data_IF_149155031781
#
_entry.id   IF_149155031781
#
_cell.length_a   1.000
_cell.length_b   1.000
_cell.length_c   1.000
_cell.angle_alpha   90.00
_cell.angle_beta   90.00
_cell.angle_gamma   90.00
#
_symmetry.space_group_name_H-M   'P 1'
#
loop_
_entity.id
_entity.type
_entity.pdbx_description
1 polymer ?
#
# COMPACT_ATOMS: atom_id res chain seq x y z
N UNK A 1 12.66 -9.48 -5.81
CA UNK A 1 11.96 -8.19 -5.39
C UNK A 1 11.54 -7.39 -6.26
N UNK A 2 12.46 -6.68 -6.87
CA UNK A 2 12.39 -5.58 -8.08
C UNK A 2 11.01 -5.96 -9.54
N UNK A 3 10.89 -7.75 -9.60
CA UNK A 3 9.90 -8.40 -10.73
C UNK A 3 8.79 -7.80 -10.12
N UNK A 4 8.35 -7.73 -8.69
CA UNK A 4 6.73 -7.61 -8.24
C UNK A 4 6.47 -6.30 -7.85
N UNK A 5 7.70 -5.29 -7.87
CA UNK A 5 7.29 -3.87 -7.61
C UNK A 5 6.88 -3.73 -9.11
N UNK A 6 7.00 -3.87 -10.18
CA UNK A 6 7.33 -3.49 -11.64
C UNK A 6 6.19 -3.64 -12.03
N UNK A 7 5.48 -5.57 -11.65
CA UNK A 7 3.81 -5.65 -12.25
C UNK A 7 3.03 -5.18 -11.44
N UNK A 8 3.28 -4.28 -9.72
CA UNK A 8 2.06 -3.51 -9.06
C UNK A 8 1.98 -2.42 -10.05
N UNK A 9 3.49 -1.21 -9.65
CA UNK A 9 3.14 0.05 -10.91
C UNK A 9 2.21 -0.39 -11.98
N UNK A 10 2.69 -1.74 -13.06
CA UNK A 10 2.37 -1.04 -14.82
C UNK A 10 0.64 -1.88 -14.16
N UNK A 11 -0.12 -1.97 -13.40
CA UNK A 11 -1.28 -2.50 -12.92
C UNK A 11 -1.93 -1.37 -12.55
N UNK A 12 -1.43 -0.11 -12.47
CA UNK A 12 -2.19 0.79 -11.88
C UNK A 12 -1.97 2.26 -12.99
N UNK A 13 -1.09 2.02 -13.54
CA UNK A 13 -0.30 2.56 -14.94
C UNK A 13 -1.55 2.32 -15.91
N UNK A 14 -1.16 0.87 -16.56
CA UNK A 14 -1.84 0.76 -17.84
C UNK A 14 -3.17 1.23 -18.59
N UNK A 15 -4.11 1.00 -16.83
CA UNK A 15 -5.55 1.30 -17.62
C UNK A 15 -5.67 3.08 -17.21
N UNK A 16 -4.78 3.60 -16.45
CA UNK A 16 -4.97 4.94 -16.87
C UNK A 16 -4.53 5.55 -17.91
N UNK A 17 -3.62 5.20 -18.99
CA UNK A 17 -2.82 4.87 -20.60
C UNK A 17 -4.05 4.50 -21.30
N UNK A 18 -4.51 3.82 -20.89
CA UNK A 18 -6.08 2.62 -21.92
C UNK A 18 -6.72 3.72 -21.89
N UNK A 19 -7.30 4.09 -20.81
CA UNK A 19 -8.64 5.32 -20.86
C UNK A 19 -7.82 6.72 -21.64
N UNK A 20 -6.82 7.07 -21.09
CA UNK A 20 -6.78 8.25 -22.36
C UNK A 20 -6.71 7.58 -23.51
N UNK A 21 -5.89 6.58 -23.78
CA UNK A 21 -5.95 6.80 -25.49
C UNK A 21 -7.70 6.58 -25.91
N UNK A 22 -8.34 5.59 -25.36
CA UNK A 22 -9.43 5.53 -25.79
C UNK A 22 -10.38 6.43 -26.12
N UNK A 23 -10.26 7.12 -24.57
CA UNK A 23 -11.93 8.24 -24.85
C UNK A 23 -11.26 9.70 -25.28
N UNK A 24 -10.09 10.11 -25.65
CA UNK A 24 -9.07 11.05 -26.15
C UNK A 24 -9.75 12.29 -25.77
N UNK A 25 -9.89 12.25 -24.27
CA UNK A 25 -10.19 13.70 -23.66
C UNK A 25 -9.28 13.36 -22.62
N UNK A 26 -8.44 15.02 -22.80
CA UNK A 26 -7.69 15.00 -21.35
C UNK A 26 -8.23 15.47 -19.76
N UNK A 27 -9.54 15.93 -19.97
CA UNK A 27 -10.00 15.52 -18.72
C UNK A 27 -10.21 13.95 -18.12
N UNK A 28 -10.65 13.39 -19.00
CA UNK A 28 -10.97 11.98 -18.59
C UNK A 28 -9.52 11.21 -18.01
N UNK A 29 -8.65 11.86 -19.30
CA UNK A 29 -6.99 10.96 -18.35
C UNK A 29 -6.64 11.63 -17.03
N UNK A 30 -7.02 12.85 -16.58
CA UNK A 30 -6.54 13.65 -15.29
C UNK A 30 -7.84 12.83 -14.14
N UNK A 31 -8.98 12.61 -14.59
CA UNK A 31 -9.53 11.94 -13.43
C UNK A 31 -9.25 10.36 -13.35
N UNK A 32 -9.09 9.74 -14.32
CA UNK A 32 -8.08 8.50 -14.77
C UNK A 32 -7.37 8.19 -13.56
N UNK A 33 -6.37 8.85 -13.76
CA UNK A 33 -4.62 9.24 -12.83
C UNK A 33 -5.06 9.56 -11.92
N UNK A 34 -5.79 10.48 -11.45
CA UNK A 34 -6.39 10.77 -9.77
C UNK A 34 -6.78 9.65 -8.96
N UNK A 35 -7.91 9.11 -10.05
CA UNK A 35 -8.19 7.76 -9.07
C UNK A 35 -7.32 6.50 -9.04
N UNK A 36 -6.41 6.19 -10.07
CA UNK A 36 -5.69 5.24 -10.26
C UNK A 36 -4.35 5.65 -8.91
N UNK A 37 -3.84 6.69 -9.00
CA UNK A 37 -3.17 7.08 -7.95
C UNK A 37 -3.18 7.16 -6.36
N UNK A 38 -4.67 7.77 -6.28
CA UNK A 38 -5.34 7.60 -5.01
C UNK A 38 -5.67 6.41 -4.57
N UNK A 39 -6.01 5.21 -5.22
CA UNK A 39 -6.14 3.68 -5.24
C UNK A 39 -4.60 2.66 -4.68
N UNK A 40 -3.70 3.58 -5.78
CA UNK A 40 -2.66 3.29 -5.41
C UNK A 40 -1.62 3.72 -4.07
N UNK A 41 -1.91 4.82 -3.38
CA UNK A 41 -1.60 5.28 -2.35
C UNK A 41 -2.65 4.80 -1.11
N UNK A 42 -3.71 4.15 -1.25
CA UNK A 42 -4.30 3.67 -0.28
C UNK A 42 -4.07 2.19 -0.14
N UNK A 43 -4.05 1.33 -1.10
CA UNK A 43 -3.98 0.06 -1.26
C UNK A 43 -2.57 -0.69 -1.45
N UNK A 44 -1.80 0.44 -1.78
CA UNK A 44 -0.05 0.47 -1.25
C UNK A 44 0.36 -0.05 -0.38
N UNK A 45 1.71 -0.98 -0.20
CA UNK A 45 2.43 -0.99 0.96
C UNK A 45 3.51 0.81 0.96
N UNK A 46 3.31 1.09 1.65
CA UNK A 46 4.04 2.35 2.39
C UNK A 46 5.52 2.55 1.35
N UNK A 47 6.01 1.62 1.26
CA UNK A 47 7.73 1.39 0.48
C UNK A 47 7.51 1.84 -0.89
N UNK A 48 6.30 1.43 -1.65
CA UNK A 48 5.76 1.42 -3.09
C UNK A 48 4.80 2.76 -3.19
N UNK A 49 4.29 3.30 -2.79
CA UNK A 49 3.55 4.37 -3.37
C UNK A 49 4.67 5.21 -3.81
N UNK A 50 5.60 5.63 -3.99
CA UNK A 50 6.09 6.56 -4.59
C UNK A 50 6.77 5.78 -5.84
N UNK A 51 6.83 4.41 -5.86
CA UNK A 51 6.74 4.08 -7.05
C UNK A 51 5.45 3.82 -8.35
N UNK A 52 4.46 3.54 -7.71
CA UNK A 52 3.39 3.71 -7.77
C UNK A 52 2.68 5.04 -8.82
N UNK A 53 2.94 6.01 -7.73
CA UNK A 53 2.65 7.62 -7.90
C UNK A 53 3.80 7.60 -9.57
N UNK A 54 4.73 7.61 -9.36
CA UNK A 54 5.94 7.80 -10.41
C UNK A 54 5.10 6.76 -12.28
N UNK A 55 4.95 5.38 -11.86
CA UNK A 55 4.13 4.84 -12.90
C UNK A 55 3.03 5.73 -13.28
N UNK A 56 1.96 5.84 -12.68
CA UNK A 56 0.72 6.61 -13.29
C UNK A 56 1.51 7.81 -13.85
N UNK A 57 2.23 8.98 -12.80
CA UNK A 57 2.36 9.94 -14.02
C UNK A 57 3.12 9.52 -14.95
N UNK A 58 4.46 8.98 -15.07
CA UNK A 58 4.52 8.49 -16.37
C UNK A 58 3.44 8.39 -17.30
N UNK A 59 2.88 7.25 -17.56
CA UNK A 59 1.44 6.92 -17.58
C UNK A 59 0.42 7.92 -18.47
N UNK A 60 0.18 8.66 -17.20
CA UNK A 60 -0.64 10.27 -17.50
C UNK A 60 0.40 10.92 -18.44
N UNK A 61 1.64 10.92 -18.60
CA UNK A 61 2.69 11.82 -19.73
C UNK A 61 2.24 11.43 -20.89
N UNK A 62 2.25 10.30 -21.07
CA UNK A 62 2.10 9.47 -22.17
C UNK A 62 0.80 9.39 -22.79
N UNK A 63 0.27 9.06 -22.17
CA UNK A 63 -1.11 9.61 -22.61
C UNK A 63 -2.06 10.98 -22.99
N UNK A 64 -1.24 12.10 -22.04
CA UNK A 64 -1.02 13.47 -22.94
C UNK A 64 -0.72 13.79 -24.22
N UNK A 65 0.59 13.17 -24.28
CA UNK A 65 1.42 13.38 -25.27
C UNK A 65 0.63 12.80 -26.30
N UNK A 66 0.26 11.45 -26.58
CA UNK A 66 -0.48 10.60 -27.12
C UNK A 66 -1.87 11.39 -27.59
N UNK A 67 -2.23 12.04 -27.24
CA UNK A 67 -3.70 12.88 -27.12
C UNK A 67 -3.69 14.00 -28.00
N UNK A 68 -2.78 14.80 -27.72
CA UNK A 68 -2.03 16.00 -28.07
C UNK A 68 -1.32 15.70 -29.91
N UNK A 69 -0.57 14.98 -30.00
CA UNK A 69 -0.32 14.43 -31.00
C UNK A 69 -1.20 14.17 -32.02
N UNK A 70 -2.20 13.68 -32.06
CA UNK A 70 -3.56 13.22 -32.64
C UNK A 70 -4.66 14.38 -33.33
N UNK A 71 -4.49 15.54 -32.48
CA UNK A 71 -5.10 16.88 -33.19
C UNK A 71 -4.40 17.50 -33.73
N UNK A 72 -3.20 17.16 -34.19
CA UNK A 72 -2.32 17.41 -35.06
C UNK A 72 -2.85 17.14 -37.01
N UNK A 73 -2.85 15.81 -36.64
CA UNK A 73 -3.54 15.20 -37.67
C UNK A 73 -4.97 14.94 -38.18
N UNK A 74 -5.93 15.67 -37.39
CA UNK A 74 -6.86 15.95 -38.14
C UNK A 74 -6.38 17.22 -39.44
N UNK A 75 -7.03 16.56 -40.35
CA UNK A 75 -6.80 17.47 -41.90
C UNK A 75 -7.97 18.62 -41.54
N UNK A 76 -7.47 20.10 -41.57
CA UNK A 76 -8.41 20.97 -41.57
C UNK A 76 -9.27 20.64 -42.85
N UNK A 77 -10.29 19.74 -43.39
CA UNK A 77 -10.86 19.93 -44.10
C UNK A 77 -11.64 21.01 -44.24
N UNK A 78 -11.09 21.99 -45.48
CA UNK A 78 -11.65 22.98 -45.82
C UNK A 78 -13.00 22.34 -46.24
N UNK A 79 -14.47 22.21 -45.51
CA UNK A 79 -15.54 22.09 -45.95
C UNK A 79 -16.50 23.26 -45.92
N UNK A 80 -17.09 24.13 -46.85
CA UNK A 80 -18.11 25.14 -46.73
C UNK A 80 -18.88 24.64 -45.69
N UNK A 81 -19.39 26.11 -45.43
CA UNK A 81 -20.49 25.72 -44.09
C UNK A 81 -21.47 25.32 -44.34
N UNK A 82 -21.80 24.26 -43.72
CA UNK A 82 -22.98 23.22 -43.61
C UNK A 82 -23.09 23.54 -42.50
N UNK A 83 -24.77 23.85 -41.67
CA UNK A 83 -25.09 23.90 -40.69
C UNK A 83 -24.58 22.83 -40.10
N UNK A 84 -23.77 22.05 -39.36
CA UNK A 84 -23.94 21.32 -38.37
C UNK A 84 -24.52 21.10 -37.08
N UNK A 85 -25.82 20.23 -37.15
CA UNK A 85 -26.64 19.98 -36.38
C UNK A 85 -25.67 19.48 -34.98
N UNK A 86 -26.39 19.83 -33.55
CA UNK A 86 -25.26 19.67 -32.43
C UNK A 86 -25.53 18.13 -32.15
N UNK A 87 -24.75 17.63 -32.69
CA UNK A 87 -24.06 16.06 -32.32
C UNK A 87 -24.24 15.87 -31.04
N UNK A 88 -25.23 15.40 -30.54
CA UNK A 88 -25.93 14.50 -29.78
C UNK A 88 -24.27 14.08 -28.33
N UNK A 89 -24.29 14.94 -27.68
CA UNK A 89 -23.13 14.30 -26.48
C UNK A 89 -23.64 13.57 -25.95
N UNK A 90 -25.07 12.89 -25.59
CA UNK A 90 -25.35 12.17 -24.15
C UNK A 90 -25.21 10.67 -24.09
N UNK A 91 -24.61 10.08 -25.33
CA UNK A 91 -24.88 8.53 -24.91
C UNK A 91 -23.13 8.31 -24.75
N UNK A 92 -22.20 9.21 -24.89
CA UNK A 92 -20.89 8.76 -24.66
C UNK A 92 -20.30 9.20 -23.07
N UNK A 93 -21.43 9.63 -22.44
CA UNK A 93 -21.21 10.50 -20.60
C UNK A 93 -21.01 8.96 -19.90
N UNK A 94 -22.21 8.35 -20.15
CA UNK A 94 -23.14 7.16 -19.65
C UNK A 94 -21.77 6.11 -19.48
N UNK A 95 -21.73 5.88 -20.62
CA UNK A 95 -20.41 4.56 -20.56
C UNK A 95 -18.72 4.84 -19.31
N UNK A 96 -19.15 6.20 -19.02
CA UNK A 96 -18.12 6.45 -18.78
C UNK A 96 -18.31 6.18 -16.90
N UNK A 97 -19.60 6.77 -16.89
CA UNK A 97 -20.40 6.30 -15.76
C UNK A 97 -20.39 5.23 -15.23
N UNK A 98 -20.71 4.11 -16.05
CA UNK A 98 -20.77 2.26 -15.53
C UNK A 98 -19.66 1.76 -15.23
N UNK A 99 -18.51 2.86 -15.85
CA UNK A 99 -17.37 2.10 -15.54
C UNK A 99 -16.42 2.68 -14.12
N UNK A 100 -17.13 3.74 -13.74
CA UNK A 100 -16.85 4.56 -12.48
C UNK A 100 -17.83 3.72 -11.60
N UNK A 101 -18.94 3.75 -11.29
CA UNK A 101 -19.61 3.00 -10.49
C UNK A 101 -19.29 1.49 -10.54
N UNK A 102 -18.79 0.79 -11.98
CA UNK A 102 -17.85 -0.61 -11.64
C UNK A 102 -16.82 -0.53 -10.74
N UNK A 103 -16.06 0.71 -11.10
CA UNK A 103 -14.43 0.84 -10.13
C UNK A 103 -15.14 0.70 -8.45
N UNK A 104 -15.72 2.30 -8.62
CA UNK A 104 -16.32 2.38 -6.96
C UNK A 104 -17.15 0.88 -6.05
N UNK A 105 -17.82 -0.01 -7.03
CA UNK A 105 -18.42 -1.23 -6.38
C UNK A 105 -16.75 -2.28 -5.87
N UNK A 106 -16.42 -2.43 -7.04
CA UNK A 106 -14.91 -3.17 -7.01
C UNK A 106 -14.22 -2.45 -5.69
N UNK A 107 -13.90 -1.73 -5.77
CA UNK A 107 -12.81 -1.27 -4.41
C UNK A 107 -13.71 -1.15 -3.36
N UNK A 108 -15.10 -1.17 -2.87
CA UNK A 108 -15.89 -1.27 -1.98
C UNK A 108 -15.97 -2.40 -1.42
N UNK A 109 -16.23 -3.28 -2.55
CA UNK A 109 -16.10 -5.14 -2.34
C UNK A 109 -14.62 -5.37 -1.18
N UNK A 110 -13.59 -4.37 -1.85
CA UNK A 110 -12.00 -5.18 -1.41
C UNK A 110 -12.03 -4.60 0.49
N UNK A 111 -12.82 -3.17 0.52
CA UNK A 111 -12.65 -2.77 2.08
C UNK A 111 -13.38 -3.26 2.67
N UNK A 112 -14.66 -3.97 2.06
CA UNK A 112 -15.61 -4.46 3.21
C UNK A 112 -15.38 -6.03 3.39
N UNK A 113 -14.16 -6.97 2.67
CA UNK A 113 -13.66 -8.27 2.80
C UNK A 113 -13.12 -7.67 4.14
N UNK A 114 -13.46 -7.20 5.60
CA UNK A 114 -13.09 -7.45 7.05
C UNK A 114 -12.49 -8.84 6.58
N UNK A 115 -10.82 -8.58 7.16
CA UNK A 115 -9.95 -9.96 7.54
C UNK A 115 -10.66 -10.85 8.14
N UNK A 116 -11.31 -12.15 7.45
CA UNK A 116 -11.61 -12.94 8.63
C UNK A 116 -10.85 -13.31 9.45
N UNK A 117 -11.05 -13.31 11.16
CA UNK A 117 -9.88 -13.20 11.75
C UNK A 117 -9.73 -15.04 11.57
N UNK A 118 -8.11 -14.98 11.25
CA UNK A 118 -7.60 -16.88 10.67
C UNK A 118 -8.45 -17.64 12.26
N UNK A 119 -8.99 -18.02 11.34
CA UNK A 119 -10.09 -19.49 12.14
C UNK A 119 -8.75 -20.31 13.25
N UNK A 120 -8.84 -19.98 14.25
CA UNK A 120 -7.97 -20.35 15.16
C UNK A 120 -7.06 -21.83 14.24
N UNK A 121 -5.46 -21.83 13.85
CA UNK A 121 -5.45 -22.63 13.47
C UNK A 121 -4.33 -23.13 15.04
N UNK A 122 -5.10 -24.36 15.69
CA UNK A 122 -4.83 -25.44 16.26
C UNK A 122 -3.17 -25.23 16.86
N UNK A 123 -3.59 -25.08 18.43
CA UNK A 123 -2.37 -25.07 19.26
C UNK A 123 -1.08 -26.02 18.93
N UNK A 124 0.14 -25.52 18.94
CA UNK A 124 0.85 -26.63 18.64
C UNK A 124 0.79 -27.43 19.67
N UNK A 125 0.62 -28.62 19.91
CA UNK A 125 0.91 -29.99 20.93
C UNK A 125 2.45 -29.13 22.31
N UNK A 126 2.01 -29.00 22.99
CA UNK A 126 2.62 -28.42 23.88
C UNK A 126 3.66 -30.25 24.08
N UNK A 127 4.90 -29.68 23.38
CA UNK A 127 6.06 -30.68 23.73
C UNK A 127 6.18 -30.79 25.31
N UNK A 128 5.62 -31.66 25.88
CA UNK A 128 5.56 -31.78 26.94
C UNK A 128 7.31 -32.07 27.43
N UNK A 129 8.08 -31.30 27.76
CA UNK A 129 9.27 -31.29 28.21
C UNK A 129 9.19 -31.96 29.57
N UNK A 130 9.37 -32.88 29.69
CA UNK A 130 9.75 -33.80 30.59
C UNK A 130 11.03 -33.64 31.28
N UNK A 131 11.03 -32.79 32.73
CA UNK A 131 11.73 -32.13 33.90
C UNK A 131 12.76 -32.95 33.67
N UNK A 132 13.93 -32.50 33.09
CA UNK A 132 15.35 -33.54 33.74
C UNK A 132 15.17 -33.42 35.89
N UNK A 133 15.69 -34.69 36.26
CA UNK A 133 15.97 -34.64 37.69
C UNK A 133 16.56 -33.85 38.24
N UNK A 134 16.43 -32.92 39.53
CA UNK A 134 16.85 -31.93 40.24
C UNK A 134 18.67 -32.56 40.11
N UNK A 135 19.41 -31.47 40.11
CA UNK A 135 21.06 -31.93 40.39
C UNK A 135 20.96 -31.24 41.85
N UNK A 136 21.56 -31.64 42.81
CA UNK A 136 21.57 -31.43 44.57
C UNK A 136 21.63 -30.23 45.18
N UNK A 137 21.30 -29.30 45.84
CA UNK A 137 21.61 -28.02 46.91
C UNK A 137 23.08 -28.31 46.99
N UNK A 138 23.44 -26.91 46.33
CA UNK A 138 24.64 -26.64 46.94
C UNK A 138 24.88 -25.30 47.21
N UNK A 139 25.17 -25.26 48.64
CA UNK A 139 24.80 -24.22 49.94
C UNK A 139 25.75 -23.21 48.94
N UNK A 140 25.40 -21.93 48.90
CA UNK A 140 26.34 -20.72 49.23
C UNK A 140 25.87 -19.03 49.94
N UNK A 141 26.46 -19.54 51.14
CA UNK A 141 26.52 -18.37 51.37
C UNK A 141 25.86 -16.56 51.01
N UNK A 142 25.09 -16.20 52.16
CA UNK A 142 25.23 -14.69 52.33
C UNK A 142 26.67 -14.09 52.34
N UNK A 143 26.68 -12.75 51.80
CA UNK A 143 27.09 -11.92 52.52
C UNK A 143 26.36 -10.62 52.93
N UNK A 144 25.90 -10.03 53.89
CA UNK A 144 25.04 -9.10 54.64
C UNK A 144 26.77 -7.74 54.80
N UNK A 145 26.30 -6.63 53.69
CA UNK A 145 26.54 -5.31 54.54
C UNK A 145 26.30 -4.29 53.23
N UNK A 146 26.20 -3.68 54.03
CA UNK A 146 25.14 -1.55 53.79
C UNK A 146 26.32 -0.80 53.20
N UNK A 147 26.42 0.61 53.35
CA UNK A 147 25.16 1.21 52.85
C UNK A 147 26.03 2.23 51.70
N UNK A 148 24.67 2.97 50.48
CA UNK A 148 25.06 4.28 50.66
C UNK A 148 26.06 4.89 49.01
N UNK A 149 25.80 4.44 47.92
CA UNK A 149 26.61 5.42 47.03
C UNK A 149 25.37 5.92 46.41
N UNK A 150 25.22 7.14 46.12
CA UNK A 150 24.81 8.12 45.15
C UNK A 150 24.72 7.38 43.65
N UNK A 151 23.86 5.99 43.23
CA UNK A 151 23.92 5.43 41.84
C UNK A 151 23.45 5.95 40.82
N UNK A 152 24.29 7.09 39.90
CA UNK A 152 23.90 7.63 39.02
C UNK A 152 23.01 6.75 38.27
N UNK A 153 21.66 6.94 37.85
CA UNK A 153 20.90 5.89 37.34
C UNK A 153 21.34 5.84 35.62
N UNK A 154 21.69 4.19 35.86
CA UNK A 154 22.23 4.20 34.60
C UNK A 154 21.20 4.90 33.28
N UNK A 155 21.92 5.35 31.94
CA UNK A 155 20.60 5.31 31.21
C UNK A 155 20.45 4.74 30.59
N UNK A 156 19.55 3.79 30.61
CA UNK A 156 18.83 2.55 30.59
C UNK A 156 18.23 2.49 28.82
N UNK A 157 19.33 2.61 27.83
CA UNK A 157 19.38 2.22 26.60
C UNK A 157 18.64 1.28 25.78
N UNK A 158 17.23 1.53 25.48
CA UNK A 158 16.22 0.88 24.89
C UNK A 158 16.86 0.14 23.56
N UNK A 159 17.84 0.33 23.40
CA UNK A 159 18.79 -0.81 22.30
C UNK A 159 18.48 -2.03 23.01
N UNK A 160 18.96 -2.35 23.94
CA UNK A 160 19.13 -3.34 24.88
C UNK A 160 17.90 -4.57 24.39
N UNK A 161 16.55 -4.08 24.60
CA UNK A 161 15.36 -4.90 24.33
C UNK A 161 15.23 -5.32 22.80
N UNK A 162 15.99 -4.56 21.70
CA UNK A 162 16.32 -5.68 20.60
C UNK A 162 17.19 -6.87 20.08
N UNK A 163 18.15 -6.69 21.30
CA UNK A 163 18.72 -7.97 21.36
C UNK A 163 18.44 -9.06 22.31
N UNK A 164 17.39 -9.25 22.29
CA UNK A 164 16.67 -10.33 22.93
C UNK A 164 16.23 -11.53 22.08
N UNK A 165 16.25 -12.73 22.14
CA UNK A 165 16.06 -13.86 21.46
C UNK A 165 14.61 -13.68 20.86
N UNK A 166 13.82 -13.40 21.72
CA UNK A 166 12.55 -13.57 21.08
C UNK A 166 11.12 -12.05 21.06
N UNK A 167 10.79 -12.16 19.75
CA UNK A 167 9.91 -10.77 19.98
C UNK A 167 8.80 -10.58 20.88
N UNK A 168 8.40 -11.86 22.06
CA UNK A 168 7.47 -11.63 22.79
C UNK A 168 8.38 -11.08 23.85
N UNK A 169 9.08 -11.15 23.73
CA UNK A 169 10.88 -10.44 24.88
C UNK A 169 10.91 -8.88 24.57
N UNK A 170 11.30 -8.46 23.33
CA UNK A 170 11.27 -7.25 23.01
C UNK A 170 10.26 -6.28 23.10
N UNK A 171 8.85 -6.86 23.16
CA UNK A 171 7.13 -6.09 22.86
C UNK A 171 6.98 -5.97 24.73
N UNK A 172 7.23 -7.06 25.43
CA UNK A 172 7.46 -7.30 26.70
C UNK A 172 8.63 -6.00 27.56
N UNK A 173 9.46 -5.64 26.92
CA UNK A 173 10.84 -4.72 27.12
C UNK A 173 10.59 -3.59 27.08
N UNK A 174 9.66 -3.84 25.63
CA UNK A 174 9.53 -2.23 25.35
C UNK A 174 8.39 -1.25 26.25
N UNK A 175 7.34 -1.98 26.15
CA UNK A 175 6.27 -1.74 27.18
C UNK A 175 6.14 -1.48 28.43
N UNK A 176 7.57 -1.84 29.41
CA UNK A 176 7.90 -1.73 30.41
C UNK A 176 8.39 0.19 30.75
N UNK A 177 8.59 0.67 29.63
CA UNK A 177 9.27 2.33 29.48
C UNK A 177 8.49 2.47 29.13
N UNK A 178 7.00 2.29 28.65
CA UNK A 178 5.83 3.06 27.99
C UNK A 178 5.20 4.35 29.16
#
# INVERSE_FOLDING_TARGET
MAMTVLFIVLLHAVPVFIIGAWTKSKIALIFAAIIAGSIGAVTGNSTYIAADLIGVLIAYALGRSYINNQELTTPTRSEPPTLVLPRTIEKSWLRGIFVLIGIAIFLYSIVTDKPTPPSHIESPQQIQLVPPPNPPMLLQSTPTHAPDEKTKRPSFDIRHCLELPSNEAITKCANQYR
#
